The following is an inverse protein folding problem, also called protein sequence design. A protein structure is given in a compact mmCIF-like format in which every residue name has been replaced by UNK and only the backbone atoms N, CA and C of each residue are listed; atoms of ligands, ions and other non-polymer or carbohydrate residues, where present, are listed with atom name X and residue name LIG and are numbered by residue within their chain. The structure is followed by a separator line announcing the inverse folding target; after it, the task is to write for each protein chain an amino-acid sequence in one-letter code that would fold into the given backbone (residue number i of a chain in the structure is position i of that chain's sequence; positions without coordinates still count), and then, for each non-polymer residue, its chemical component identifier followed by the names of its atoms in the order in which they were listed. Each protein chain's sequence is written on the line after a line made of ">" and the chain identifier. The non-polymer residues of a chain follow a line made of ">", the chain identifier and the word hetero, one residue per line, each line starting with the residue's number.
data_IF_044383928833
#
_entry.id   IF_044383928833
#
_cell.length_a   1.000
_cell.length_b   1.000
_cell.length_c   1.000
_cell.angle_alpha   90.00
_cell.angle_beta   90.00
_cell.angle_gamma   90.00
#
_symmetry.space_group_name_H-M   'P 1'
#
loop_
_entity.id
_entity.type
_entity.pdbx_description
1 polymer ?
#
# COMPACT_ATOMS: atom_id res chain seq x y z
N UNK A 1 50.22 17.84 22.33
CA UNK A 1 48.65 17.31 22.17
C UNK A 1 49.01 16.51 23.35
N UNK A 2 47.74 16.39 24.11
CA UNK A 2 48.24 14.87 25.45
C UNK A 2 47.46 14.00 24.22
N UNK A 3 48.60 12.78 23.52
CA UNK A 3 48.48 11.92 22.96
C UNK A 3 46.95 11.23 23.16
N UNK A 4 47.23 10.61 24.61
CA UNK A 4 46.02 9.88 25.58
C UNK A 4 44.43 10.60 25.18
N UNK A 5 44.32 11.67 25.30
CA UNK A 5 42.77 12.28 25.09
C UNK A 5 42.71 12.63 23.84
N UNK A 6 43.11 12.40 23.01
CA UNK A 6 42.79 12.15 21.52
C UNK A 6 42.21 10.89 21.09
N UNK A 7 43.67 9.67 21.99
CA UNK A 7 42.87 8.40 21.49
C UNK A 7 41.59 7.85 22.18
N UNK A 8 41.22 8.56 23.23
CA UNK A 8 39.84 8.28 23.96
C UNK A 8 38.94 9.17 23.40
N UNK A 9 39.27 10.16 22.78
CA UNK A 9 38.07 10.98 21.68
C UNK A 9 37.90 10.03 20.66
N UNK A 10 38.86 9.23 19.82
CA UNK A 10 38.76 8.56 19.06
C UNK A 10 37.96 6.94 19.38
N UNK A 11 38.59 6.36 20.26
CA UNK A 11 37.56 5.42 20.53
C UNK A 11 35.97 5.96 20.44
N UNK A 12 35.57 7.04 21.53
CA UNK A 12 34.18 7.36 21.35
C UNK A 12 33.77 7.45 20.42
N UNK A 13 34.60 8.23 19.71
CA UNK A 13 33.77 8.44 18.13
C UNK A 13 33.45 7.22 17.42
N UNK A 14 34.50 6.48 17.11
CA UNK A 14 34.01 4.89 16.66
C UNK A 14 33.23 4.56 17.43
N UNK A 15 32.90 4.27 18.47
CA UNK A 15 31.94 3.81 19.15
C UNK A 15 30.51 4.41 18.65
N UNK A 16 30.64 5.87 18.70
CA UNK A 16 29.18 6.44 18.21
C UNK A 16 29.09 6.19 16.97
N UNK A 17 29.85 6.18 15.85
CA UNK A 17 29.71 6.24 14.95
C UNK A 17 29.22 4.39 14.28
N UNK A 18 30.03 3.20 15.14
CA UNK A 18 29.51 1.84 14.83
C UNK A 18 28.12 1.91 15.55
N UNK A 19 27.76 2.71 16.58
CA UNK A 19 25.96 2.78 16.81
C UNK A 19 25.13 3.49 16.19
N UNK A 20 25.53 4.53 15.46
CA UNK A 20 24.76 5.23 13.90
C UNK A 20 24.78 4.59 12.67
N UNK A 21 25.95 3.51 12.62
CA UNK A 21 26.08 2.71 11.25
C UNK A 21 24.79 1.29 11.79
N UNK A 22 24.61 1.41 12.96
CA UNK A 22 24.06 -0.19 13.21
C UNK A 22 22.63 0.16 13.37
N UNK A 23 22.38 1.22 13.93
CA UNK A 23 21.04 2.08 14.06
C UNK A 23 20.34 2.41 12.57
N UNK A 24 20.69 2.92 11.87
CA UNK A 24 20.63 3.00 10.00
C UNK A 24 20.75 2.10 9.68
N UNK A 25 21.58 1.26 9.85
CA UNK A 25 21.54 -0.35 9.05
C UNK A 25 19.73 -0.62 9.54
N UNK A 26 19.94 -1.20 10.87
CA UNK A 26 18.80 -2.04 11.36
C UNK A 26 17.58 -1.35 10.93
N UNK A 27 17.21 0.23 11.32
CA UNK A 27 16.38 0.79 10.78
C UNK A 27 16.07 0.92 9.13
N UNK A 28 16.97 0.35 8.53
CA UNK A 28 16.70 -0.21 6.81
C UNK A 28 16.49 -1.43 6.60
N UNK A 29 16.38 -2.17 7.66
CA UNK A 29 17.35 -3.59 7.49
C UNK A 29 15.64 -4.62 7.91
N UNK A 30 14.91 -4.34 8.81
CA UNK A 30 13.18 -4.43 8.74
C UNK A 30 13.17 -4.28 7.73
N UNK A 31 13.09 -5.55 6.67
CA UNK A 31 11.83 -5.56 5.79
C UNK A 31 11.53 -6.93 5.97
N UNK A 32 11.01 -6.77 7.12
CA UNK A 32 10.19 -7.73 6.92
C UNK A 32 9.11 -7.55 6.20
N UNK A 33 8.66 -8.57 5.62
CA UNK A 33 7.56 -9.13 4.50
C UNK A 33 6.23 -8.43 5.00
N UNK A 34 5.96 -7.14 4.89
CA UNK A 34 5.08 -6.41 5.77
C UNK A 34 3.53 -6.77 5.36
N UNK A 35 3.16 -7.09 6.26
CA UNK A 35 1.61 -7.38 5.98
C UNK A 35 0.84 -6.98 4.66
N UNK A 36 0.49 -7.91 3.92
CA UNK A 36 -0.25 -7.54 2.72
C UNK A 36 -1.49 -7.00 2.93
N UNK A 37 -1.91 -6.33 2.89
CA UNK A 37 -3.54 -5.53 3.09
C UNK A 37 -4.05 -6.94 2.15
N UNK A 38 -3.77 -6.92 0.94
CA UNK A 38 -4.75 -8.11 0.71
C UNK A 38 -3.81 -9.05 0.31
N UNK A 39 -3.98 -10.38 0.85
CA UNK A 39 -4.08 -12.18 1.32
C UNK A 39 -4.56 -13.00 0.35
N UNK A 40 -4.79 -11.89 -1.32
CA UNK A 40 -5.49 -12.58 -2.53
C UNK A 40 -4.85 -12.57 -3.74
N UNK A 41 -5.19 -13.92 -4.71
CA UNK A 41 -4.28 -13.75 -5.90
C UNK A 41 -4.43 -12.86 -6.80
N UNK A 42 -3.94 -12.18 -7.62
CA UNK A 42 -4.14 -11.73 -8.39
C UNK A 42 -4.85 -12.20 -9.73
N UNK A 43 -4.11 -13.40 -10.25
CA UNK A 43 -4.92 -14.43 -11.39
C UNK A 43 -6.42 -15.00 -11.11
N UNK A 44 -7.11 -14.50 -10.06
CA UNK A 44 -8.15 -14.85 -9.67
C UNK A 44 -9.28 -13.11 -10.15
N UNK A 45 -8.49 -12.36 -10.06
CA UNK A 45 -9.40 -10.96 -10.24
C UNK A 45 -9.76 -10.78 -11.81
N UNK A 46 -11.17 -11.16 -11.60
CA UNK A 46 -12.42 -10.79 -12.27
C UNK A 46 -12.59 -9.47 -12.69
N UNK A 47 -12.91 -8.61 -12.11
CA UNK A 47 -13.27 -7.41 -12.48
C UNK A 47 -12.13 -6.38 -11.55
N UNK A 48 -11.70 -5.13 -11.61
CA UNK A 48 -11.65 -3.91 -10.79
C UNK A 48 -12.33 -2.68 -11.22
N UNK A 49 -12.70 -2.28 -9.93
CA UNK A 49 -13.53 -0.96 -9.83
C UNK A 49 -13.12 0.54 -9.02
N UNK A 50 -12.32 0.94 -9.84
CA UNK A 50 -11.75 2.54 -9.50
C UNK A 50 -12.88 3.36 -9.23
N UNK A 51 -13.13 4.04 -8.41
CA UNK A 51 -14.30 5.40 -8.03
C UNK A 51 -13.34 6.58 -7.23
N UNK A 52 -13.69 7.54 -7.74
CA UNK A 52 -13.30 8.82 -7.45
C UNK A 52 -14.90 9.67 -7.29
N UNK A 53 -14.37 10.58 -6.88
CA UNK A 53 -15.50 12.04 -6.71
C UNK A 53 -16.47 11.90 -8.13
N UNK A 54 -16.21 12.24 -9.05
CA UNK A 54 -17.13 12.31 -10.65
C UNK A 54 -16.67 11.24 -11.65
N UNK A 55 -15.81 10.40 -11.04
CA UNK A 55 -15.04 9.38 -11.97
C UNK A 55 -15.38 7.71 -11.67
N UNK A 56 -15.49 6.96 -12.15
CA UNK A 56 -15.76 5.54 -12.06
C UNK A 56 -14.76 5.01 -13.54
N UNK A 57 -13.90 3.93 -13.08
CA UNK A 57 -13.24 3.30 -14.37
C UNK A 57 -13.48 1.54 -13.90
N UNK A 58 -13.87 1.17 -14.65
CA UNK A 58 -14.08 -0.10 -14.46
C UNK A 58 -13.80 -1.44 -15.64
N UNK A 59 -13.05 -1.91 -15.25
CA UNK A 59 -12.10 -2.99 -16.15
C UNK A 59 -13.12 -4.63 -15.41
N UNK A 60 -13.38 -5.46 -16.92
CA UNK A 60 -13.78 -6.06 -16.56
C UNK A 60 -13.18 -7.34 -17.48
N UNK A 61 -13.20 -8.76 -16.82
CA UNK A 61 -12.38 -9.69 -17.77
C UNK A 61 -14.03 -10.49 -18.56
N UNK A 62 -13.30 -10.67 -19.32
CA UNK A 62 -14.63 -11.02 -21.14
C UNK A 62 -14.35 -12.53 -20.84
N UNK A 63 -15.32 -13.16 -20.92
CA UNK A 63 -15.18 -15.06 -21.28
C UNK A 63 -13.96 -15.17 -21.99
N UNK A 64 -13.39 -14.45 -23.23
CA UNK A 64 -12.38 -14.90 -23.84
C UNK A 64 -10.55 -14.79 -23.41
N UNK A 65 -10.91 -14.12 -21.99
CA UNK A 65 -9.66 -13.83 -21.11
C UNK A 65 -9.37 -12.29 -21.17
N UNK A 66 -10.06 -12.07 -22.40
CA UNK A 66 -9.34 -10.21 -22.68
C UNK A 66 -10.00 -9.49 -21.37
N UNK A 67 -9.06 -8.43 -21.16
CA UNK A 67 -9.85 -6.95 -20.30
C UNK A 67 -10.80 -6.29 -21.17
N UNK A 68 -11.30 -5.95 -20.74
CA UNK A 68 -12.48 -4.73 -21.19
C UNK A 68 -12.59 -3.31 -20.04
N UNK A 69 -12.44 -2.25 -20.69
CA UNK A 69 -12.75 -1.12 -19.63
C UNK A 69 -14.50 -1.39 -20.32
N UNK A 70 -15.45 -1.31 -19.11
CA UNK A 70 -17.09 -1.32 -19.46
C UNK A 70 -17.43 0.45 -19.22
N UNK A 71 -16.45 1.15 -18.54
CA UNK A 71 -16.53 2.96 -17.91
C UNK A 71 -15.65 3.64 -17.62
N UNK A 72 -15.27 4.41 -18.35
CA UNK A 72 -16.61 5.02 -18.40
C UNK A 72 -17.44 4.90 -20.01
N UNK A 73 -16.12 4.33 -20.98
CA UNK A 73 -16.95 3.95 -22.43
C UNK A 73 -16.77 2.11 -22.46
N UNK A 74 -16.89 1.66 -23.57
CA UNK A 74 -16.51 -0.11 -23.94
C UNK A 74 -15.36 0.24 -24.57
N UNK A 75 -14.19 -0.48 -24.35
CA UNK A 75 -13.34 -0.31 -25.56
C UNK A 75 -12.19 -1.49 -24.86
N UNK A 76 -11.39 -2.07 -24.85
CA UNK A 76 -10.34 -3.20 -25.34
C UNK A 76 -9.18 -2.07 -23.94
N UNK A 77 -9.15 -3.09 -22.93
CA UNK A 77 -8.04 -2.57 -22.37
C UNK A 77 -7.10 -3.02 -22.16
N UNK A 78 -5.93 -2.69 -22.34
CA UNK A 78 -4.39 -3.01 -22.15
C UNK A 78 -4.46 -4.40 -21.22
N UNK A 79 -4.22 -5.58 -21.58
CA UNK A 79 -3.86 -6.84 -20.56
C UNK A 79 -2.93 -6.34 -19.89
N UNK A 80 -1.27 -5.76 -20.49
CA UNK A 80 -0.69 -5.53 -19.32
C UNK A 80 -0.37 -5.16 -18.09
N UNK A 81 -0.98 -4.01 -19.06
CA UNK A 81 -1.32 -2.64 -17.59
C UNK A 81 -2.46 -3.38 -16.94
N UNK A 82 -3.34 -3.59 -16.84
CA UNK A 82 -4.25 -4.28 -16.20
C UNK A 82 -4.03 -5.71 -15.18
N UNK A 83 -3.44 -6.57 -15.69
CA UNK A 83 -2.87 -7.40 -15.02
C UNK A 83 -1.76 -7.08 -14.01
N UNK A 84 -0.65 -6.23 -14.27
CA UNK A 84 -0.01 -5.21 -13.43
C UNK A 84 -0.47 -4.37 -11.94
N UNK A 85 -2.02 -3.90 -12.70
CA UNK A 85 -2.61 -2.88 -11.87
C UNK A 85 -3.23 -4.15 -10.61
N UNK A 86 -3.76 -5.88 -11.17
CA UNK A 86 -3.97 -6.44 -10.22
C UNK A 86 -3.41 -6.98 -9.11
N UNK A 87 -2.02 -7.13 -10.06
CA UNK A 87 -0.73 -7.31 -9.04
C UNK A 87 -0.55 -6.82 -7.86
N UNK A 88 -0.43 -5.25 -8.78
CA UNK A 88 -0.06 -3.89 -7.38
C UNK A 88 -0.76 -4.03 -6.38
N UNK A 89 -2.31 -3.94 -6.33
CA UNK A 89 -3.02 -4.53 -5.51
C UNK A 89 -2.83 -5.45 -4.71
N UNK A 90 -2.97 -7.31 -5.16
CA UNK A 90 -2.89 -7.88 -4.83
C UNK A 90 -1.76 -8.49 -3.62
N UNK A 91 -0.34 -7.50 -3.71
CA UNK A 91 0.86 -7.26 -2.90
C UNK A 91 0.93 -6.13 -2.70
N UNK A 92 -0.29 -5.46 -2.18
CA UNK A 92 0.08 -4.37 -1.49
C UNK A 92 0.54 -4.61 -0.31
N UNK A 93 1.08 -3.85 0.23
CA UNK A 93 1.68 -3.92 1.96
C UNK A 93 1.39 -3.13 2.98
N UNK A 94 0.96 -3.35 3.90
CA UNK A 94 0.76 -2.21 5.00
C UNK A 94 2.03 -1.76 5.28
N UNK A 95 2.16 -0.32 5.53
CA UNK A 95 3.72 0.10 5.91
C UNK A 95 3.63 0.20 7.43
N UNK A 96 2.45 0.53 7.75
CA UNK A 96 2.44 1.16 9.08
C UNK A 96 0.27 0.82 10.05
N UNK A 97 0.49 0.23 10.53
CA UNK A 97 -0.99 0.42 11.33
C UNK A 97 -0.98 2.15 12.13
N UNK A 98 -2.11 2.66 11.98
CA UNK A 98 -1.74 4.21 12.05
C UNK A 98 -3.00 3.85 13.23
N UNK A 99 -4.17 3.53 13.53
CA UNK A 99 -4.99 3.14 14.70
C UNK A 99 -5.79 2.03 14.26
N UNK A 100 -6.07 1.60 15.14
CA UNK A 100 -6.84 -0.36 15.22
C UNK A 100 -8.04 -0.14 15.86
N UNK A 101 -8.96 0.95 15.86
CA UNK A 101 -10.04 1.03 16.41
C UNK A 101 -10.29 2.44 15.53
N UNK A 102 -10.11 3.22 14.87
CA UNK A 102 -10.62 4.76 14.48
C UNK A 102 -12.26 5.48 14.70
N UNK A 103 -12.18 6.21 15.61
CA UNK A 103 -13.45 6.66 15.59
C UNK A 103 -14.15 7.75 15.08
N UNK A 104 -13.30 8.64 14.26
CA UNK A 104 -13.52 9.18 12.80
C UNK A 104 -12.67 9.20 12.13
N UNK A 105 -13.11 8.72 10.64
CA UNK A 105 -12.34 8.19 9.63
C UNK A 105 -12.25 9.54 8.68
N UNK A 106 -12.79 10.57 8.68
CA UNK A 106 -13.12 11.62 8.51
C UNK A 106 -11.59 12.42 8.71
N UNK A 107 -11.21 11.86 9.52
CA UNK A 107 -9.94 12.96 10.13
C UNK A 107 -8.53 12.49 8.98
N UNK A 108 -8.86 11.19 8.66
CA UNK A 108 -8.28 10.21 7.27
C UNK A 108 -8.43 10.99 6.17
N UNK A 109 -9.26 11.29 5.89
CA UNK A 109 -9.88 11.92 4.56
C UNK A 109 -10.54 10.49 3.99
N UNK A 110 -11.08 9.29 4.68
CA UNK A 110 -11.11 8.26 3.83
C UNK A 110 -12.82 8.25 4.23
N UNK A 111 -13.54 7.63 2.85
CA UNK A 111 -12.84 7.57 1.63
C UNK A 111 -12.91 8.56 0.40
N UNK A 112 -11.52 8.82 0.19
CA UNK A 112 -11.28 9.58 -0.93
C UNK A 112 -11.54 9.01 -2.45
N UNK A 113 -11.01 7.88 -2.33
CA UNK A 113 -10.72 6.99 -3.73
C UNK A 113 -11.27 5.76 -2.89
N UNK A 114 -12.03 4.67 -3.83
CA UNK A 114 -12.46 3.14 -3.27
C UNK A 114 -12.07 2.35 -4.71
N UNK A 115 -11.03 1.20 -4.56
CA UNK A 115 -10.95 0.53 -4.77
C UNK A 115 -11.74 -0.79 -4.75
N UNK A 116 -12.38 -1.55 -5.17
CA UNK A 116 -13.26 -3.02 -5.46
C UNK A 116 -12.86 -3.80 -6.41
N UNK A 117 -12.50 -5.29 -5.85
CA UNK A 117 -11.79 -6.32 -6.53
C UNK A 117 -12.69 -7.14 -6.37
N UNK A 118 -13.06 -7.41 -7.33
CA UNK A 118 -13.56 -8.92 -7.32
C UNK A 118 -13.05 -10.15 -8.15
N UNK A 119 -13.16 -11.05 -6.69
CA UNK A 119 -12.26 -12.49 -7.82
C UNK A 119 -13.14 -13.70 -7.84
N UNK A 120 -12.62 -14.98 -8.15
CA UNK A 120 -13.66 -15.82 -9.04
C UNK A 120 -14.39 -16.57 -7.88
N UNK A 121 -13.54 -17.02 -6.63
CA UNK A 121 -14.20 -17.45 -5.68
C UNK A 121 -14.68 -16.63 -4.77
N UNK A 122 -15.25 -15.48 -4.77
CA UNK A 122 -16.11 -14.65 -3.90
C UNK A 122 -17.31 -13.76 -4.66
N UNK A 123 -18.08 -13.89 -3.81
CA UNK A 123 -19.63 -13.27 -4.23
C UNK A 123 -19.17 -12.09 -3.81
N UNK A 124 -18.58 -11.61 -2.85
CA UNK A 124 -18.57 -9.67 -2.81
C UNK A 124 -17.01 -9.50 -2.69
N UNK A 125 -17.08 -8.30 -3.63
CA UNK A 125 -15.32 -7.94 -3.74
C UNK A 125 -14.94 -7.36 -2.40
N UNK A 126 -13.18 -7.37 -2.28
CA UNK A 126 -12.81 -6.84 -1.59
C UNK A 126 -12.57 -5.39 -1.83
N UNK A 127 -13.01 -4.40 -0.89
CA UNK A 127 -12.99 -2.75 -1.11
C UNK A 127 -11.84 -2.78 -0.11
N UNK A 128 -10.69 -1.47 -1.05
CA UNK A 128 -9.93 -0.81 -0.46
C UNK A 128 -10.41 0.98 -0.30
N UNK A 129 -10.70 1.64 0.88
CA UNK A 129 -10.99 2.84 1.06
C UNK A 129 -9.79 3.55 1.07
N UNK A 130 -9.56 4.50 0.32
CA UNK A 130 -8.31 4.83 0.21
C UNK A 130 -8.35 6.71 0.66
N UNK A 131 -7.74 7.19 1.41
CA UNK A 131 -7.54 8.77 2.00
C UNK A 131 -6.70 9.64 1.41
N UNK A 132 -6.65 10.52 2.64
CA UNK A 132 -5.15 11.63 2.18
C UNK A 132 -4.11 10.79 2.16
N UNK A 133 -3.31 11.90 1.19
CA UNK A 133 -1.87 11.39 1.57
C UNK A 133 -1.60 11.78 3.29
N UNK A 134 -0.17 11.13 3.26
CA UNK A 134 0.06 11.45 4.43
C UNK A 134 1.61 12.66 4.41
N UNK A 135 1.00 13.82 5.40
CA UNK A 135 1.90 14.70 4.98
C UNK A 135 3.13 14.58 5.23
N UNK A 136 3.88 13.77 6.24
CA UNK A 136 5.07 13.48 6.56
C UNK A 136 5.94 11.83 5.48
N UNK A 137 5.23 11.68 4.78
CA UNK A 137 6.21 10.57 3.35
C UNK A 137 5.61 9.99 2.89
N UNK A 138 5.73 9.71 1.50
CA UNK A 138 5.07 8.94 0.15
C UNK A 138 4.15 8.01 0.38
N UNK A 139 3.13 7.96 1.45
CA UNK A 139 2.00 6.77 1.52
C UNK A 139 0.98 7.50 1.93
N UNK A 140 -0.26 6.32 1.58
CA UNK A 140 -1.85 7.07 1.92
C UNK A 140 -2.30 6.60 2.84
N UNK A 141 -3.12 7.04 3.33
CA UNK A 141 -4.08 6.52 4.96
C UNK A 141 -5.26 5.59 4.38
N UNK A 142 -5.68 4.48 4.43
CA UNK A 142 -6.40 3.33 3.85
C UNK A 142 -6.54 2.28 4.96
N UNK A 143 -7.94 1.71 4.30
CA UNK A 143 -8.64 0.83 5.26
C UNK A 143 -9.05 -0.25 4.39
N UNK A 144 -9.34 -1.38 4.67
CA UNK A 144 -10.02 -2.44 3.83
C UNK A 144 -11.59 -2.33 4.54
N UNK A 145 -12.59 -2.96 3.98
CA UNK A 145 -13.74 -2.55 4.14
C UNK A 145 -14.06 -3.05 5.18
N UNK A 146 -13.89 -4.49 5.47
CA UNK A 146 -13.93 -5.86 6.75
C UNK A 146 -12.90 -5.18 7.56
N UNK A 147 -12.26 -4.64 7.72
CA UNK A 147 -11.66 -4.57 8.70
C UNK A 147 -11.98 -3.41 9.58
N UNK A 148 -11.35 -2.94 10.84
CA UNK A 148 -11.17 -1.48 11.86
C UNK A 148 -10.15 -0.82 11.16
N UNK A 149 -9.08 -1.27 11.17
CA UNK A 149 -8.06 -0.23 11.09
C UNK A 149 -7.58 0.64 10.24
N UNK A 150 -6.72 1.42 10.83
CA UNK A 150 -6.67 2.31 9.43
C UNK A 150 -4.78 2.07 9.36
N UNK A 151 -4.49 2.30 7.97
CA UNK A 151 -3.08 1.71 7.95
C UNK A 151 -2.59 3.10 6.61
N UNK A 152 -1.35 2.69 6.45
CA UNK A 152 -0.39 3.44 5.40
C UNK A 152 -0.08 2.29 4.22
N UNK A 153 -0.55 2.52 3.16
CA UNK A 153 -0.26 2.17 2.28
C UNK A 153 0.81 2.96 1.09
N UNK A 154 2.05 2.27 0.38
CA UNK A 154 2.37 3.43 -0.81
C UNK A 154 1.68 4.09 -1.32
N UNK A 155 2.09 4.61 -2.17
CA UNK A 155 1.32 6.04 -2.94
C UNK A 155 1.79 4.91 -4.61
#
# INVERSE_FOLDING_TARGET
>A
MKFKTTIILFAVFLILLAFVLFFEYKGMSEKDEGEKLLALSSDDVQKITFKKEYETIIFQKGEDGEWLITEPLEAKADKYEVDRLADDFSNLRIERVVEEEPEELEKYGIPQKEISLWFKDKDEPVKILIGMENPLGNTFFAKRDDETRVVLIPS
#
